data_IF_074064968016
#
_entry.id   IF_074064968016
#
_cell.length_a   1.000
_cell.length_b   1.000
_cell.length_c   1.000
_cell.angle_alpha   90.00
_cell.angle_beta   90.00
_cell.angle_gamma   90.00
#
_symmetry.space_group_name_H-M   'P 1'
#
loop_
_entity.id
_entity.type
_entity.pdbx_description
1 polymer ?
#
# COMPACT_ATOMS: atom_id res chain seq x y z
N UNK A 1 28.93 -14.28 -1.65
CA UNK A 1 28.07 -13.62 -3.10
C UNK A 1 26.78 -14.24 -2.83
N UNK A 2 25.35 -12.82 -2.77
CA UNK A 2 24.31 -13.73 -2.31
C UNK A 2 23.90 -14.17 -0.69
N UNK A 3 24.00 -12.68 -0.28
CA UNK A 3 23.54 -11.83 0.95
C UNK A 3 21.98 -11.65 0.93
N UNK A 4 21.55 -11.33 1.56
CA UNK A 4 20.60 -10.44 2.20
C UNK A 4 20.62 -8.95 1.77
N UNK A 5 20.03 -8.25 0.56
CA UNK A 5 20.15 -6.68 0.50
C UNK A 5 20.87 -6.81 -1.07
N UNK A 6 19.39 -7.42 -2.09
CA UNK A 6 20.11 -7.23 -3.36
C UNK A 6 20.19 -5.58 -3.79
N UNK A 7 21.17 -5.57 -4.81
CA UNK A 7 21.28 -3.98 -5.17
C UNK A 7 19.94 -3.32 -5.26
N UNK A 8 18.61 -4.23 -5.47
CA UNK A 8 17.18 -3.04 -6.03
C UNK A 8 17.19 -2.65 -4.13
N UNK A 9 17.28 -3.43 -3.22
CA UNK A 9 16.73 -2.92 -2.27
C UNK A 9 17.67 -2.07 -1.38
N UNK A 10 18.52 -2.33 -1.56
CA UNK A 10 20.03 -0.97 -1.08
C UNK A 10 19.73 0.53 -2.04
N UNK A 11 19.99 0.31 -3.42
CA UNK A 11 19.15 1.75 -4.16
C UNK A 11 17.93 1.92 -3.84
N UNK A 12 16.78 1.16 -3.36
CA UNK A 12 15.50 1.57 -3.01
C UNK A 12 15.23 2.19 -1.65
N UNK A 13 16.41 1.93 -0.70
CA UNK A 13 16.28 2.87 0.56
C UNK A 13 17.13 4.00 0.52
N UNK A 14 18.44 3.92 -0.21
CA UNK A 14 19.11 5.35 -0.69
C UNK A 14 18.24 5.98 -1.35
N UNK A 15 17.76 6.13 -2.36
CA UNK A 15 16.36 6.98 -3.05
C UNK A 15 15.21 7.32 -2.06
N UNK A 16 14.50 6.69 -1.22
CA UNK A 16 13.84 6.93 -0.08
C UNK A 16 14.23 7.98 0.88
N UNK A 17 15.92 7.68 1.07
CA UNK A 17 16.27 8.52 2.22
C UNK A 17 16.50 10.24 1.80
N UNK A 18 17.24 10.22 0.57
CA UNK A 18 17.38 11.12 -0.45
C UNK A 18 16.15 12.15 -0.63
N UNK A 19 14.58 11.05 -0.73
CA UNK A 19 13.23 11.57 -0.82
C UNK A 19 12.85 12.41 0.23
N UNK A 20 13.36 11.59 1.41
CA UNK A 20 13.30 12.28 3.02
C UNK A 20 13.91 13.33 3.08
N UNK A 21 15.21 13.58 2.97
CA UNK A 21 15.61 14.31 3.35
C UNK A 21 15.24 16.13 2.84
N UNK A 22 14.69 15.37 1.50
CA UNK A 22 14.15 16.54 0.55
C UNK A 22 12.59 17.03 0.92
N UNK A 23 12.41 16.47 2.45
CA UNK A 23 10.96 16.33 2.71
C UNK A 23 9.74 16.18 1.83
N UNK A 24 10.06 15.47 1.26
CA UNK A 24 9.47 14.75 0.26
C UNK A 24 8.28 13.61 0.96
N UNK A 25 6.97 13.49 0.97
CA UNK A 25 6.90 12.24 2.05
C UNK A 25 6.20 11.45 0.76
N UNK A 26 6.31 10.01 1.62
CA UNK A 26 6.57 8.71 1.03
C UNK A 26 5.50 7.68 1.17
N UNK A 27 4.69 6.75 0.52
CA UNK A 27 4.18 5.57 1.35
C UNK A 27 4.92 4.68 0.16
N UNK A 28 5.60 3.26 1.03
CA UNK A 28 6.23 2.42 0.99
C UNK A 28 5.50 1.22 1.12
N UNK A 29 5.29 0.19 -0.30
CA UNK A 29 4.75 -0.93 0.23
C UNK A 29 5.73 -2.23 0.34
N UNK A 30 5.80 -3.03 1.08
CA UNK A 30 7.32 -3.74 1.42
C UNK A 30 6.47 -4.69 2.16
N UNK A 31 6.27 -6.02 0.80
CA UNK A 31 5.82 -7.56 0.90
C UNK A 31 7.26 -8.11 1.54
N UNK A 32 8.28 -7.58 1.83
CA UNK A 32 9.33 -8.69 2.31
C UNK A 32 10.09 -8.18 3.39
N UNK A 33 9.74 -7.02 3.91
CA UNK A 33 9.54 -6.75 5.56
C UNK A 33 10.83 -5.80 5.27
N UNK A 34 11.57 -6.12 4.55
CA UNK A 34 13.30 -5.28 4.45
C UNK A 34 12.99 -3.79 4.55
N UNK A 35 12.33 -3.40 4.62
CA UNK A 35 12.23 -1.74 4.63
C UNK A 35 11.94 -0.92 5.68
N UNK A 36 11.75 -1.76 6.59
CA UNK A 36 11.79 -1.86 8.22
C UNK A 36 13.04 -1.21 8.59
N UNK A 37 14.06 -1.68 8.03
CA UNK A 37 15.68 -1.36 8.46
C UNK A 37 15.43 0.28 8.16
N UNK A 38 14.60 0.99 7.85
CA UNK A 38 14.47 2.58 7.83
C UNK A 38 14.73 3.08 9.07
N UNK A 39 13.94 2.57 10.16
CA UNK A 39 13.84 2.89 11.31
C UNK A 39 15.03 2.85 12.04
N UNK A 40 16.46 2.13 11.64
CA UNK A 40 17.63 1.47 12.13
C UNK A 40 18.42 2.69 11.77
N UNK A 41 17.89 3.86 12.25
CA UNK A 41 19.02 5.21 12.22
C UNK A 41 19.81 5.76 13.20
N UNK A 42 20.45 5.71 13.82
CA UNK A 42 21.14 5.60 15.13
C UNK A 42 22.41 6.97 14.74
N UNK A 43 21.88 8.09 14.95
CA UNK A 43 22.88 9.84 14.75
C UNK A 43 24.11 9.42 15.37
N UNK A 44 24.12 8.66 16.63
CA UNK A 44 24.89 8.64 17.60
C UNK A 44 26.37 7.47 17.50
N UNK A 45 25.65 6.54 16.75
CA UNK A 45 26.24 5.90 16.46
C UNK A 45 27.09 4.90 17.36
N UNK A 46 26.22 4.27 18.55
CA UNK A 46 26.43 3.73 19.54
C UNK A 46 26.85 2.47 19.94
N UNK A 47 27.28 1.51 20.52
CA UNK A 47 27.16 0.74 20.74
C UNK A 47 25.31 0.05 21.48
N UNK A 48 25.17 1.14 22.15
CA UNK A 48 23.90 0.71 22.93
C UNK A 48 22.87 1.14 21.62
N UNK A 49 22.98 1.46 20.67
CA UNK A 49 22.10 1.77 19.99
C UNK A 49 22.22 0.32 19.05
N UNK A 50 23.39 -0.62 18.76
CA UNK A 50 22.93 -1.57 18.13
C UNK A 50 23.07 -2.59 18.99
N UNK A 51 23.22 -2.78 20.37
CA UNK A 51 23.10 -4.16 21.13
C UNK A 51 21.51 -4.91 20.82
N UNK A 52 20.47 -4.08 21.05
CA UNK A 52 18.92 -4.71 20.88
C UNK A 52 18.88 -5.64 19.77
N UNK A 53 19.47 -5.28 18.19
CA UNK A 53 19.50 -5.54 17.30
C UNK A 53 20.46 -6.55 16.94
N UNK A 54 21.28 -6.41 17.25
CA UNK A 54 22.95 -7.82 17.05
C UNK A 54 22.43 -9.18 17.40
N UNK A 55 22.54 -9.82 16.22
CA UNK A 55 22.42 -11.41 16.52
C UNK A 55 23.24 -11.80 17.68
N UNK A 56 22.33 -12.10 18.81
CA UNK A 56 23.32 -13.12 19.60
C UNK A 56 24.02 -14.61 19.33
N UNK A 57 23.66 -15.41 18.82
CA UNK A 57 23.89 -16.56 17.69
C UNK A 57 25.28 -16.07 17.20
N UNK A 58 25.51 -15.01 16.23
CA UNK A 58 26.32 -14.75 15.32
C UNK A 58 27.55 -14.16 16.80
N UNK A 59 27.33 -13.07 17.68
CA UNK A 59 28.12 -13.04 18.27
C UNK A 59 29.15 -13.91 19.12
N UNK A 60 27.93 -15.55 19.53
CA UNK A 60 28.41 -16.44 20.24
C UNK A 60 29.60 -17.10 19.02
N UNK A 61 29.32 -17.26 17.91
CA UNK A 61 29.90 -17.92 16.68
C UNK A 61 31.62 -17.42 16.48
N UNK A 62 31.37 -15.57 16.73
CA UNK A 62 32.40 -15.22 16.52
C UNK A 62 33.48 -15.20 17.76
N UNK A 63 32.85 -15.77 19.11
CA UNK A 63 33.59 -15.95 20.29
C UNK A 63 33.49 -14.42 21.06
N UNK A 64 32.72 -13.62 20.83
CA UNK A 64 32.40 -12.61 21.22
C UNK A 64 31.20 -12.17 22.48
N UNK A 65 31.31 -11.48 23.40
CA UNK A 65 29.53 -11.00 23.95
C UNK A 65 29.08 -10.40 23.32
N UNK A 66 27.89 -10.10 23.76
CA UNK A 66 27.03 -9.35 23.49
C UNK A 66 27.34 -7.57 22.93
N UNK A 67 27.78 -7.11 23.65
CA UNK A 67 28.47 -5.83 24.06
C UNK A 67 29.25 -5.71 23.46
N UNK A 68 30.64 -6.90 23.22
CA UNK A 68 31.96 -6.34 22.10
C UNK A 68 31.14 -6.40 20.62
N UNK A 69 30.29 -7.13 20.35
CA UNK A 69 29.81 -7.61 19.04
C UNK A 69 29.15 -6.20 18.55
N UNK A 70 28.13 -5.18 19.57
CA UNK A 70 27.69 -4.40 19.14
C UNK A 70 28.49 -3.66 19.01
N UNK A 71 29.49 -3.12 19.92
CA UNK A 71 30.66 -2.43 19.67
C UNK A 71 31.29 -2.40 18.66
N UNK A 72 31.87 -3.46 18.48
CA UNK A 72 32.53 -3.81 16.90
C UNK A 72 31.59 -3.42 15.57
N UNK A 73 29.93 -3.48 15.90
CA UNK A 73 29.17 -3.66 14.44
C UNK A 73 28.78 -2.03 14.50
N UNK A 74 28.92 -0.86 15.79
CA UNK A 74 28.84 0.18 15.62
C UNK A 74 30.18 1.10 14.85
N UNK A 75 31.37 0.66 15.41
CA UNK A 75 32.71 1.15 14.43
C UNK A 75 32.66 0.65 12.89
N UNK A 76 31.79 -0.45 12.94
CA UNK A 76 31.74 -0.64 11.53
C UNK A 76 31.08 0.04 10.86
N UNK A 77 30.05 0.20 11.11
CA UNK A 77 29.07 1.18 10.65
C UNK A 77 29.63 2.75 10.69
N UNK A 78 30.20 3.24 11.50
CA UNK A 78 30.95 4.49 11.94
C UNK A 78 32.11 4.68 10.65
N UNK A 79 32.40 3.44 10.72
CA UNK A 79 33.64 3.74 9.20
C UNK A 79 33.37 3.24 8.33
N UNK A 80 32.41 2.68 7.68
CA UNK A 80 31.65 2.49 6.85
C UNK A 80 31.28 3.92 5.88
N UNK A 81 30.55 4.33 6.91
CA UNK A 81 29.70 5.76 6.69
C UNK A 81 30.46 7.01 6.57
N UNK A 82 31.78 7.18 7.24
CA UNK A 82 32.71 7.77 6.87
C UNK A 82 33.26 7.55 5.82
N UNK A 83 33.51 6.71 5.01
CA UNK A 83 34.35 6.15 3.74
C UNK A 83 33.40 6.58 2.39
N UNK A 84 32.01 7.30 2.58
CA UNK A 84 31.63 7.66 1.66
C UNK A 84 31.29 9.03 2.21
N UNK A 85 31.51 9.83 3.08
CA UNK A 85 31.85 11.19 3.47
C UNK A 85 30.25 11.08 4.16
N UNK A 86 29.81 11.04 5.02
CA UNK A 86 28.59 10.33 5.76
C UNK A 86 28.83 10.42 7.12
N UNK A 87 28.04 10.94 8.25
CA UNK A 87 28.27 10.78 9.56
C UNK A 87 27.07 10.75 10.27
N UNK A 88 26.79 10.64 11.64
CA UNK A 88 25.75 10.62 12.10
C UNK A 88 25.03 12.28 12.14
N UNK A 89 25.49 13.56 11.76
CA UNK A 89 24.95 14.54 11.47
C UNK A 89 23.56 14.27 10.33
N UNK A 90 24.55 13.77 9.38
CA UNK A 90 23.48 12.91 8.47
C UNK A 90 22.34 12.37 8.72
N UNK A 91 22.29 11.33 9.46
CA UNK A 91 21.35 10.55 9.76
C UNK A 91 20.64 11.65 11.19
N UNK A 92 20.88 12.67 11.83
CA UNK A 92 20.01 13.32 12.52
C UNK A 92 19.28 14.72 11.67
N UNK A 93 19.75 14.62 10.43
CA UNK A 93 18.74 15.52 9.43
C UNK A 93 17.70 14.66 8.81
N UNK A 94 18.47 13.50 8.65
CA UNK A 94 17.58 12.55 7.95
C UNK A 94 15.90 12.36 9.20
N UNK A 95 16.18 11.72 10.42
CA UNK A 95 15.08 11.51 11.42
C UNK A 95 14.09 13.38 11.62
N UNK A 96 15.11 14.58 11.24
CA UNK A 96 14.24 15.81 11.44
C UNK A 96 13.37 16.28 10.31
N UNK A 97 14.09 15.59 9.35
CA UNK A 97 13.32 15.22 7.82
C UNK A 97 11.90 15.34 7.74
N UNK A 98 11.99 13.72 8.22
CA UNK A 98 10.37 13.16 7.93
C UNK A 98 10.28 12.06 9.39
N UNK A 99 9.02 11.92 9.43
CA UNK A 99 8.47 10.87 10.27
C UNK A 99 8.15 9.63 9.97
N UNK A 100 8.92 8.97 10.18
CA UNK A 100 8.91 7.80 9.50
C UNK A 100 8.34 6.42 10.42
N UNK A 101 7.50 5.73 9.28
CA UNK A 101 6.43 4.86 10.57
C UNK A 101 6.07 3.59 9.87
N UNK A 102 6.06 2.53 10.46
CA UNK A 102 5.89 1.17 9.99
C UNK A 102 4.17 1.16 10.72
N UNK A 103 3.21 0.95 9.18
CA UNK A 103 2.21 0.58 9.60
C UNK A 103 1.25 -1.07 9.13
N UNK A 104 1.16 -1.58 9.48
CA UNK A 104 1.01 -3.53 9.89
C UNK A 104 -0.52 -3.61 9.07
N UNK A 105 -1.24 -3.52 8.29
CA UNK A 105 -3.03 -3.99 8.06
C UNK A 105 -2.83 -5.50 8.59
N UNK A 106 -4.53 -5.42 9.73
CA UNK A 106 -4.30 -7.13 9.72
C UNK A 106 -3.30 -7.30 11.28
N UNK A 107 -2.92 -6.02 11.33
CA UNK A 107 -1.68 -6.83 12.68
C UNK A 107 -1.71 -5.60 13.75
N UNK A 108 -1.23 -6.07 14.58
CA UNK A 108 -0.86 -5.02 15.84
C UNK A 108 0.58 -4.92 16.27
N UNK A 109 1.45 -5.87 15.68
CA UNK A 109 2.82 -5.28 15.64
C UNK A 109 3.07 -4.14 15.32
N UNK A 110 2.99 -3.67 14.61
CA UNK A 110 3.60 -1.96 14.41
C UNK A 110 2.24 -0.99 14.40
N UNK A 111 1.44 0.01 13.56
CA UNK A 111 0.81 0.78 13.35
C UNK A 111 -0.40 0.10 13.00
N UNK A 112 -1.61 -0.21 13.69
CA UNK A 112 -2.51 -0.62 12.96
C UNK A 112 -2.94 0.12 12.37
N UNK A 113 -3.96 -0.10 10.62
CA UNK A 113 -4.36 0.59 9.76
C UNK A 113 -5.80 0.44 9.57
N UNK A 114 -7.18 0.55 9.53
CA UNK A 114 -8.32 -0.17 9.35
C UNK A 114 -8.59 0.46 8.32
N UNK A 115 -9.22 -0.52 7.04
CA UNK A 115 -9.30 -1.05 5.51
C UNK A 115 -10.81 -0.42 5.51
N UNK A 116 -11.76 -1.19 6.38
CA UNK A 116 -12.96 -1.33 6.54
C UNK A 116 -13.69 -0.67 7.28
N UNK A 117 -13.00 0.26 8.55
CA UNK A 117 -13.89 1.02 9.27
C UNK A 117 -15.32 2.30 8.59
N UNK A 118 -14.98 2.25 7.53
CA UNK A 118 -16.06 3.25 6.88
C UNK A 118 -15.91 3.42 5.28
N UNK A 119 -16.23 2.86 4.27
CA UNK A 119 -16.57 3.35 2.65
C UNK A 119 -17.31 4.50 2.99
N UNK A 120 -16.48 5.37 3.64
CA UNK A 120 -16.72 6.80 3.62
C UNK A 120 -17.70 7.59 2.12
N UNK A 121 -18.35 8.29 2.30
CA UNK A 121 -19.07 9.11 1.10
C UNK A 121 -17.97 9.97 0.66
N UNK A 122 -17.46 10.06 -0.19
CA UNK A 122 -16.20 10.86 -0.79
C UNK A 122 -16.77 12.19 -0.99
N UNK A 123 -15.84 12.75 -1.25
CA UNK A 123 -16.65 15.01 -0.94
C UNK A 123 -16.93 15.53 -2.14
N UNK A 124 -17.90 16.18 -1.66
CA UNK A 124 -18.86 16.96 -2.90
C UNK A 124 -17.84 17.17 -3.97
N UNK A 125 -16.59 17.67 -3.92
CA UNK A 125 -16.36 18.11 -4.78
C UNK A 125 -15.48 16.63 -5.99
N UNK A 126 -15.64 15.36 -5.32
CA UNK A 126 -15.22 14.32 -5.91
C UNK A 126 -16.63 13.67 -6.46
N UNK A 127 -17.46 14.07 -5.55
CA UNK A 127 -18.80 13.91 -6.05
C UNK A 127 -19.43 14.48 -7.51
N UNK A 128 -19.40 15.47 -7.66
CA UNK A 128 -19.71 16.92 -8.53
C UNK A 128 -18.44 16.45 -9.68
N UNK A 129 -17.86 15.11 -9.72
CA UNK A 129 -17.38 15.04 -11.30
C UNK A 129 -17.55 13.57 -11.20
N UNK A 130 -18.86 13.61 -12.05
CA UNK A 130 -19.56 12.05 -12.38
C UNK A 130 -18.36 10.89 -13.22
N UNK A 131 -17.55 11.09 -13.67
CA UNK A 131 -16.22 10.44 -14.28
C UNK A 131 -15.60 9.82 -12.92
N UNK A 132 -14.77 10.68 -12.23
CA UNK A 132 -14.32 10.06 -10.73
C UNK A 132 -15.27 9.52 -10.00
N UNK A 133 -16.54 10.07 -9.90
CA UNK A 133 -17.46 9.23 -8.77
C UNK A 133 -17.80 8.06 -9.36
N UNK A 134 -18.01 7.78 -10.54
CA UNK A 134 -18.50 6.36 -10.66
C UNK A 134 -17.31 5.26 -10.90
N UNK A 135 -15.87 6.27 -11.18
CA UNK A 135 -14.08 5.26 -10.80
C UNK A 135 -14.71 4.71 -9.52
N UNK A 136 -14.92 6.12 -8.59
CA UNK A 136 -14.32 5.84 -6.84
C UNK A 136 -15.73 4.56 -6.90
N UNK A 137 -16.87 4.42 -7.11
CA UNK A 137 -17.56 3.48 -6.89
C UNK A 137 -17.72 2.38 -7.37
N UNK A 138 -17.06 2.18 -8.49
CA UNK A 138 -16.44 1.10 -9.14
C UNK A 138 -15.30 0.13 -8.96
N UNK A 139 -14.38 0.97 -8.34
CA UNK A 139 -13.15 0.40 -7.68
C UNK A 139 -13.45 0.35 -6.31
N UNK A 140 -14.44 0.62 -5.13
CA UNK A 140 -15.05 0.18 -4.07
C UNK A 140 -15.15 -1.16 -4.32
N UNK A 141 -16.35 -1.14 -5.18
CA UNK A 141 -17.66 -2.40 -5.18
C UNK A 141 -16.50 -3.89 -5.76
N UNK A 142 -15.59 -3.40 -6.41
CA UNK A 142 -14.54 -4.26 -6.64
C UNK A 142 -13.48 -4.83 -5.78
N UNK A 143 -13.05 -3.61 -4.70
CA UNK A 143 -12.32 -4.11 -3.86
C UNK A 143 -12.95 -4.84 -2.35
N UNK A 144 -14.11 -4.88 -2.34
CA UNK A 144 -15.28 -5.33 -1.83
C UNK A 144 -15.30 -6.82 -2.29
N UNK A 145 -15.83 -6.98 -3.39
CA UNK A 145 -15.98 -8.42 -3.90
C UNK A 145 -14.69 -9.23 -3.88
N UNK A 146 -13.68 -8.51 -3.72
CA UNK A 146 -12.26 -9.41 -4.12
C UNK A 146 -11.44 -9.79 -2.47
N UNK A 147 -12.29 -8.78 -1.14
CA UNK A 147 -11.97 -9.64 -0.12
C UNK A 147 -12.66 -10.92 0.13
N UNK A 148 -14.19 -11.59 -0.59
CA UNK A 148 -14.39 -12.80 -0.80
C UNK A 148 -14.33 -13.27 -1.56
N UNK A 149 -13.16 -13.34 -2.24
CA UNK A 149 -12.43 -14.17 -3.33
C UNK A 149 -13.70 -14.38 -4.75
N UNK A 150 -14.31 -13.11 -4.70
CA UNK A 150 -15.14 -12.74 -5.84
C UNK A 150 -14.30 -12.15 -6.82
N UNK A 151 -13.81 -12.52 -8.13
CA UNK A 151 -13.26 -12.14 -8.78
C UNK A 151 -14.96 -11.74 -10.23
N UNK A 152 -15.10 -10.55 -10.10
CA UNK A 152 -16.23 -9.91 -10.55
C UNK A 152 -15.74 -8.88 -11.58
N UNK A 153 -16.68 -9.13 -12.98
CA UNK A 153 -16.58 -7.70 -14.26
C UNK A 153 -17.54 -6.99 -13.68
N UNK A 154 -17.42 -5.57 -13.46
CA UNK A 154 -18.15 -4.57 -13.38
C UNK A 154 -19.02 -4.29 -14.51
N UNK A 155 -18.98 -4.89 -15.47
CA UNK A 155 -20.13 -4.78 -16.21
C UNK A 155 -21.22 -6.23 -16.56
N UNK A 156 -20.95 -7.33 -15.80
CA UNK A 156 -21.79 -8.53 -16.00
C UNK A 156 -21.66 -8.76 -14.64
N UNK A 157 -21.75 -8.83 -13.54
CA UNK A 157 -21.37 -9.10 -12.46
C UNK A 157 -22.85 -8.92 -11.74
N UNK A 158 -23.57 -9.49 -11.27
CA UNK A 158 -24.82 -9.41 -10.42
C UNK A 158 -24.37 -8.39 -9.20
N UNK A 159 -23.34 -9.34 -8.48
CA UNK A 159 -23.03 -8.72 -7.03
C UNK A 159 -22.25 -7.21 -7.36
N UNK A 160 -21.33 -7.31 -8.10
CA UNK A 160 -20.70 -5.89 -8.37
C UNK A 160 -21.86 -4.19 -8.89
N UNK A 161 -22.74 -5.04 -9.65
CA UNK A 161 -23.46 -4.29 -9.76
C UNK A 161 -24.58 -3.60 -8.92
N UNK A 162 -25.10 -4.67 -8.27
CA UNK A 162 -25.94 -4.60 -6.68
C UNK A 162 -24.91 -3.34 -5.64
N UNK A 163 -23.51 -3.93 -5.60
CA UNK A 163 -22.81 -3.20 -4.09
C UNK A 163 -22.53 -1.90 -5.09
N UNK A 164 -22.26 -2.09 -5.81
CA UNK A 164 -21.72 -0.21 -6.65
C UNK A 164 -23.46 0.73 -6.37
N UNK A 165 -24.75 -0.20 -6.44
CA UNK A 165 -25.74 0.61 -6.62
C UNK A 165 -26.30 1.13 -5.38
N UNK A 166 -25.61 -0.17 -4.27
CA UNK A 166 -25.86 0.60 -2.73
C UNK A 166 -25.08 1.81 -2.08
N UNK A 167 -23.35 1.40 -2.92
CA UNK A 167 -22.60 2.38 -2.72
C UNK A 167 -23.36 3.73 -3.08
N UNK A 168 -23.84 3.83 -4.42
CA UNK A 168 -24.36 5.22 -5.12
C UNK A 168 -25.18 5.88 -4.15
N UNK A 169 -26.50 5.16 -3.75
CA UNK A 169 -27.45 5.52 -3.13
C UNK A 169 -26.83 6.31 -1.99
N UNK A 170 -26.04 5.52 -0.62
CA UNK A 170 -25.64 5.69 0.01
C UNK A 170 -24.74 6.85 0.17
N UNK A 171 -24.01 7.28 -0.73
CA UNK A 171 -22.95 8.23 -0.94
C UNK A 171 -23.79 9.98 -1.82
N UNK A 172 -24.78 9.41 -2.71
CA UNK A 172 -25.33 10.52 -2.98
C UNK A 172 -26.74 11.23 -1.37
N UNK A 173 -26.59 10.53 -0.40
CA UNK A 173 -27.35 10.98 0.66
C UNK A 173 -25.89 11.68 1.64
N UNK A 174 -24.92 11.68 1.18
CA UNK A 174 -24.14 11.67 1.84
C UNK A 174 -23.36 10.69 2.91
N UNK A 175 -24.27 10.06 3.26
CA UNK A 175 -24.16 8.24 4.01
C UNK A 175 -22.62 7.68 3.79
N UNK A 176 -22.22 7.76 5.26
CA UNK A 176 -20.58 6.72 4.82
C UNK A 176 -22.04 5.26 4.88
N UNK A 177 -21.08 4.03 4.67
CA UNK A 177 -21.24 2.97 4.34
C UNK A 177 -20.34 1.93 5.63
N UNK A 178 -20.71 1.56 6.74
CA UNK A 178 -19.46 -0.20 6.66
C UNK A 178 -20.12 -1.29 6.56
N UNK A 179 -18.98 -2.22 7.06
CA UNK A 179 -19.32 -3.62 6.20
C UNK A 179 -20.74 -4.43 6.85
N UNK A 180 -21.10 -3.62 8.16
CA UNK A 180 -22.48 -4.31 8.79
C UNK A 180 -23.46 -3.56 8.03
N UNK A 181 -23.19 -2.42 7.86
CA UNK A 181 -24.72 -1.88 7.29
C UNK A 181 -24.63 -2.14 5.43
N UNK A 182 -23.40 -2.18 4.80
CA UNK A 182 -23.13 -2.69 3.37
C UNK A 182 -23.98 -4.38 3.31
N UNK A 183 -23.74 -5.28 4.22
CA UNK A 183 -23.67 -6.62 4.71
C UNK A 183 -25.92 -6.29 4.73
N UNK A 184 -26.41 -5.55 5.63
CA UNK A 184 -27.72 -5.24 5.64
C UNK A 184 -28.31 -5.06 4.23
N UNK A 185 -27.69 -3.80 3.68
CA UNK A 185 -28.22 -3.06 2.67
C UNK A 185 -28.02 -4.21 1.45
N UNK A 186 -27.29 -5.31 1.18
CA UNK A 186 -27.41 -6.49 0.61
C UNK A 186 -28.65 -7.29 0.23
N UNK A 187 -29.03 -7.11 1.67
CA UNK A 187 -30.33 -8.34 2.51
C UNK A 187 -31.42 -7.56 1.91
N UNK A 188 -31.60 -6.23 2.04
CA UNK A 188 -32.85 -5.33 2.02
C UNK A 188 -32.19 -4.03 1.23
N UNK A 189 -31.99 -4.32 -0.19
CA UNK A 189 -31.18 -3.31 -1.27
C UNK A 189 -32.10 -2.06 -1.36
N UNK A 190 -31.78 -0.80 -1.26
CA UNK A 190 -32.54 0.41 -1.08
C UNK A 190 -32.93 0.59 -2.88
N UNK A 191 -33.05 -0.21 -3.75
CA UNK A 191 -33.86 -0.28 -5.06
C UNK A 191 -34.00 -1.23 -4.98
N UNK A 192 -35.69 -1.15 -5.85
CA UNK A 192 -35.97 -2.35 -6.38
C UNK A 192 -36.14 -3.06 -7.79
N UNK A 193 -35.16 -2.10 -8.27
CA UNK A 193 -35.05 -2.18 -10.15
C UNK A 193 -33.30 -2.16 -10.42
N UNK A 194 -32.85 -3.09 -11.12
CA UNK A 194 -31.43 -3.24 -12.22
C UNK A 194 -31.97 -2.92 -13.49
N UNK A 195 -31.45 -1.71 -14.22
CA UNK A 195 -32.16 -1.19 -15.58
C UNK A 195 -33.49 -1.43 -15.78
N UNK A 196 -33.91 -2.02 -16.65
CA UNK A 196 -35.21 -2.64 -16.90
C UNK A 196 -36.23 -3.87 -16.05
N UNK A 197 -34.94 -4.41 -15.55
CA UNK A 197 -35.77 -5.89 -14.68
C UNK A 197 -35.84 -5.39 -13.34
N UNK A 198 -36.58 -6.11 -12.42
CA UNK A 198 -37.01 -6.03 -11.26
C UNK A 198 -35.77 -6.99 -10.53
N UNK A 199 -35.62 -6.45 -9.40
CA UNK A 199 -34.36 -6.71 -8.49
C UNK A 199 -34.74 -8.13 -8.16
N UNK A 200 -35.61 -8.68 -7.96
CA UNK A 200 -35.63 -10.44 -7.79
C UNK A 200 -35.42 -11.07 -8.88
N UNK A 201 -35.58 -10.74 -10.04
CA UNK A 201 -35.71 -11.44 -11.88
C UNK A 201 -33.61 -11.26 -11.82
N UNK A 202 -33.28 -10.21 -11.90
CA UNK A 202 -31.69 -9.72 -11.52
C UNK A 202 -31.20 -10.67 -10.56
N UNK A 203 -31.25 -10.42 -9.45
CA UNK A 203 -30.73 -11.12 -8.53
C UNK A 203 -31.42 -11.71 -7.15
N UNK A 204 -32.37 -12.58 -7.22
CA UNK A 204 -32.69 -12.87 -6.25
C UNK A 204 -32.93 -12.85 -5.32
N UNK A 205 -33.46 -12.78 -3.92
CA UNK A 205 -32.88 -12.87 -2.35
C UNK A 205 -32.30 -14.07 -1.79
N UNK A 206 -32.50 -15.28 -2.36
CA UNK A 206 -31.70 -16.29 -1.58
C UNK A 206 -30.32 -16.12 -2.12
N UNK A 207 -30.25 -15.87 -3.36
CA UNK A 207 -28.68 -15.12 -3.87
C UNK A 207 -27.72 -13.81 -3.39
N UNK A 208 -28.66 -13.13 -2.99
CA UNK A 208 -28.32 -11.88 -2.24
C UNK A 208 -27.75 -12.43 -0.90
N UNK A 209 -28.87 -12.93 -0.23
CA UNK A 209 -28.45 -13.60 1.32
C UNK A 209 -27.01 -14.47 1.18
N UNK A 210 -26.88 -15.14 0.15
CA UNK A 210 -25.88 -15.63 0.10
C UNK A 210 -24.22 -14.91 -0.24
N UNK A 211 -24.57 -14.22 -0.81
CA UNK A 211 -23.49 -12.91 -1.13
C UNK A 211 -23.35 -12.00 0.11
N UNK A 212 -24.26 -11.63 0.96
CA UNK A 212 -24.62 -11.21 2.56
C UNK A 212 -24.09 -12.47 3.59
N UNK A 213 -24.09 -13.50 3.52
CA UNK A 213 -23.05 -14.78 4.51
C UNK A 213 -21.47 -14.74 3.83
N UNK A 214 -21.24 -14.27 2.84
CA UNK A 214 -19.78 -14.56 2.42
C UNK A 214 -19.30 -13.11 3.19
N UNK A 215 -19.15 -11.93 3.04
CA UNK A 215 -19.36 -10.81 3.77
C UNK A 215 -19.23 -11.26 5.26
N UNK A 216 -20.75 -11.68 6.12
CA UNK A 216 -20.78 -12.11 7.33
C UNK A 216 -19.19 -13.26 7.81
N UNK A 217 -19.22 -14.02 7.03
CA UNK A 217 -18.43 -15.42 7.31
C UNK A 217 -16.38 -14.47 7.33
N UNK A 218 -16.44 -13.44 6.32
CA UNK A 218 -15.38 -12.56 6.63
C UNK A 218 -15.25 -11.66 7.95
N UNK A 219 -16.26 -11.53 8.31
CA UNK A 219 -15.92 -10.12 9.73
C UNK A 219 -15.83 -11.50 10.94
N UNK A 220 -16.45 -12.29 10.77
CA UNK A 220 -16.70 -13.56 11.98
C UNK A 220 -15.56 -14.45 11.45
N UNK A 221 -14.50 -13.90 10.55
CA UNK A 221 -12.76 -15.15 10.56
C UNK A 221 -12.07 -14.52 11.32
N UNK A 222 -11.09 -15.36 12.32
CA UNK A 222 -10.04 -15.07 12.98
C UNK A 222 -8.99 -14.26 12.67
N UNK A 223 -8.94 -12.98 13.43
CA UNK A 223 -8.05 -12.09 13.11
C UNK A 223 -8.59 -10.75 12.17
N UNK A 224 -10.00 -11.08 11.29
CA UNK A 224 -10.75 -10.37 10.74
C UNK A 224 -10.39 -8.40 11.55
N UNK A 225 -10.93 -8.57 13.10
CA UNK A 225 -11.13 -7.53 13.95
C UNK A 225 -9.85 -6.59 13.91
N UNK A 226 -8.47 -6.98 13.62
CA UNK A 226 -7.29 -6.82 12.87
C UNK A 226 -7.43 -5.53 12.11
N UNK A 227 -8.72 -5.46 11.28
CA UNK A 227 -8.45 -4.84 9.77
C UNK A 227 -9.92 -3.67 10.52
N UNK A 228 -10.14 -3.90 11.26
CA UNK A 228 -11.00 -2.68 11.56
C UNK A 228 -10.44 -1.70 12.08
N UNK A 229 -9.78 -2.48 13.36
CA UNK A 229 -8.78 -1.63 13.97
C UNK A 229 -7.55 -0.47 13.65
N UNK A 230 -7.55 0.37 14.35
CA UNK A 230 -6.32 1.42 14.46
C UNK A 230 -6.91 2.91 13.63
N UNK A 231 -6.05 3.59 12.92
CA UNK A 231 -6.41 4.47 12.08
C UNK A 231 -7.19 4.22 10.51
N UNK A 232 -7.86 5.41 10.16
CA UNK A 232 -8.36 4.79 9.05
C UNK A 232 -7.45 4.79 7.96
N UNK A 233 -7.66 3.89 6.28
CA UNK A 233 -6.50 3.95 5.83
C UNK A 233 -6.79 6.19 4.90
N UNK A 234 -6.01 7.01 5.00
CA UNK A 234 -6.34 8.23 4.73
C UNK A 234 -5.05 8.46 4.00
N UNK A 235 -5.12 8.78 2.93
CA UNK A 235 -3.70 9.40 2.17
C UNK A 235 -3.22 11.04 2.73
N UNK A 236 -3.66 11.77 3.11
CA UNK A 236 -3.41 12.85 3.94
C UNK A 236 -2.40 12.29 5.12
N UNK A 237 -3.22 11.64 6.04
CA UNK A 237 -2.43 11.32 7.31
C UNK A 237 -0.82 10.09 6.63
N UNK A 238 -1.00 9.55 5.58
CA UNK A 238 -0.44 8.62 5.33
C UNK A 238 1.27 9.77 4.70
N UNK A 239 0.72 10.53 4.51
CA UNK A 239 1.90 11.44 3.67
C UNK A 239 2.06 12.73 4.78
N UNK A 240 1.52 13.27 5.65
CA UNK A 240 1.71 14.21 6.96
C UNK A 240 1.59 13.70 7.92
N UNK A 241 2.26 14.52 9.37
CA UNK A 241 1.63 14.27 10.33
C UNK A 241 0.47 15.73 10.64
N UNK A 242 -0.45 15.84 11.26
CA UNK A 242 -1.31 16.40 12.57
C UNK A 242 -0.46 18.08 12.20
N UNK A 243 0.50 18.46 12.28
CA UNK A 243 1.39 19.08 12.08
C UNK A 243 2.14 19.49 11.15
N UNK A 244 1.94 18.64 10.04
CA UNK A 244 2.06 19.10 8.75
C UNK A 244 3.83 18.50 8.25
N UNK A 245 4.45 18.20 9.06
CA UNK A 245 5.36 17.40 8.91
C UNK A 245 5.05 16.05 7.79
N UNK A 246 6.37 15.90 7.07
CA UNK A 246 6.17 14.91 6.25
C UNK A 246 6.45 13.60 6.72
N UNK A 247 5.63 12.60 6.38
CA UNK A 247 5.83 10.80 6.62
C UNK A 247 6.59 10.13 5.50
N UNK A 248 7.80 9.06 6.06
CA UNK A 248 7.57 8.21 5.17
C UNK A 248 7.36 7.11 6.26
N UNK A 249 6.27 6.84 5.29
CA UNK A 249 4.56 5.76 5.56
C UNK A 249 4.71 4.37 5.30
N UNK A 250 5.80 3.44 6.15
CA UNK A 250 5.98 1.98 5.58
C UNK A 250 5.06 0.86 5.97
N UNK A 251 4.00 0.38 4.38
CA UNK A 251 3.05 -0.14 4.89
C UNK A 251 3.64 -1.66 4.61
N UNK A 252 4.05 -2.37 5.79
CA UNK A 252 4.62 -3.84 6.08
C UNK A 252 3.40 -5.13 5.42
N UNK A 253 3.37 -5.44 4.62
CA UNK A 253 2.76 -6.71 4.43
C UNK A 253 3.20 -8.00 4.52
N UNK A 254 4.50 -8.44 4.46
CA UNK A 254 5.31 -9.47 5.01
C UNK A 254 4.27 -10.62 5.73
N UNK A 255 3.72 -10.02 6.68
CA UNK A 255 3.23 -11.39 7.40
C UNK A 255 1.71 -11.66 7.16
N UNK A 256 1.52 -11.06 5.75
CA UNK A 256 -0.04 -11.50 5.22
C UNK A 256 0.29 -12.18 3.94
N UNK A 257 -1.23 -13.38 4.14
CA UNK A 257 -1.31 -14.30 3.07
C UNK A 257 -1.44 -13.29 1.49
N UNK A 258 -1.59 -14.06 0.60
CA UNK A 258 -1.50 -13.67 -0.86
C UNK A 258 -2.81 -13.05 -1.01
N UNK A 259 -3.84 -13.51 -0.83
CA UNK A 259 -5.32 -12.66 -1.06
C UNK A 259 -5.67 -11.16 0.24
N UNK A 260 -4.79 -11.47 1.00
CA UNK A 260 -4.59 -10.08 2.29
C UNK A 260 -3.77 -9.26 1.25
N UNK A 261 -2.43 -9.53 1.07
CA UNK A 261 -1.54 -8.54 0.34
C UNK A 261 -2.42 -8.19 -0.56
N UNK A 262 -3.22 -8.75 -1.65
CA UNK A 262 -3.34 -8.15 -2.93
C UNK A 262 -4.77 -7.10 -2.73
N UNK A 263 -5.34 -7.85 -1.28
CA UNK A 263 -6.59 -6.81 -0.89
C UNK A 263 -6.17 -5.27 -0.21
N UNK A 264 -5.41 -5.61 0.17
CA UNK A 264 -4.53 -4.12 0.96
C UNK A 264 -3.99 -3.09 0.43
N UNK A 265 -3.14 -3.97 -1.04
CA UNK A 265 -2.56 -2.86 -2.04
C UNK A 265 -3.53 -2.54 -2.69
N UNK A 266 -4.85 -3.22 -3.34
CA UNK A 266 -5.72 -2.52 -4.25
C UNK A 266 -6.44 -1.18 -3.48
N UNK A 267 -6.74 -1.60 -2.01
CA UNK A 267 -7.58 -0.55 -1.31
C UNK A 267 -5.99 0.91 -1.48
N UNK A 268 -5.66 0.24 -0.76
CA UNK A 268 -3.86 1.77 -0.80
C UNK A 268 -3.95 2.05 -2.30
N UNK A 269 -4.32 1.82 -3.18
CA UNK A 269 -3.86 2.65 -4.87
C UNK A 269 -4.93 2.86 -4.74
N UNK A 270 -6.70 2.71 -4.68
CA UNK A 270 -7.81 3.41 -4.99
C UNK A 270 -8.03 4.48 -3.60
N UNK A 271 -7.27 4.31 -2.78
CA UNK A 271 -7.35 5.61 -1.83
C UNK A 271 -6.50 6.81 -2.65
N UNK A 272 -4.76 6.11 -2.88
CA UNK A 272 -3.76 7.02 -3.67
C UNK A 272 -4.80 8.01 -5.00
N UNK A 273 -5.49 7.01 -5.94
CA UNK A 273 -6.10 7.53 -6.96
C UNK A 273 -7.01 8.56 -6.85
N UNK A 274 -7.93 8.04 -5.53
CA UNK A 274 -8.67 9.06 -5.49
C UNK A 274 -8.03 10.49 -4.67
N UNK A 275 -7.41 10.57 -3.92
CA UNK A 275 -6.57 11.39 -2.89
C UNK A 275 -5.99 12.39 -4.60
N UNK A 276 -5.06 11.68 -5.45
CA UNK A 276 -4.37 12.40 -6.24
C UNK A 276 -5.01 13.29 -7.47
N UNK A 277 -6.78 12.37 -7.91
CA UNK A 277 -7.56 13.20 -8.57
C UNK A 277 -8.01 14.57 -7.92
N UNK A 278 -8.05 14.15 -6.90
CA UNK A 278 -8.12 15.90 -5.79
C UNK A 278 -7.22 16.68 -5.61
N UNK A 279 -5.90 16.47 -6.21
CA UNK A 279 -4.88 17.55 -6.28
C UNK A 279 -5.61 18.20 -7.51
N UNK A 280 -4.69 19.48 -7.75
CA UNK A 280 -4.70 20.23 -8.35
C UNK A 280 -3.14 20.20 -9.40
N UNK A 281 -3.27 20.30 -10.69
CA UNK A 281 -1.84 19.30 -11.65
C UNK A 281 -0.93 20.56 -10.87
N UNK A 282 0.56 19.93 -10.77
CA UNK A 282 1.22 20.26 -10.44
C UNK A 282 2.92 19.79 -11.42
N UNK A 283 3.98 21.07 -11.58
CA UNK A 283 4.92 20.71 -12.09
C UNK A 283 6.21 19.56 -11.19
N UNK A 284 5.52 20.16 -9.98
CA UNK A 284 6.39 19.68 -8.74
C UNK A 284 6.24 18.49 -8.52
N UNK A 285 7.34 17.82 -7.36
CA UNK A 285 6.99 16.58 -7.09
C UNK A 285 6.13 16.89 -5.42
N UNK A 286 4.88 16.25 -5.34
CA UNK A 286 4.16 15.99 -4.30
C UNK A 286 4.28 15.25 -3.89
N UNK A 287 4.77 14.05 -3.74
CA UNK A 287 4.81 12.52 -3.10
C UNK A 287 5.44 11.53 -3.72
N UNK A 288 6.05 10.18 -3.29
CA UNK A 288 6.29 8.86 -4.11
C UNK A 288 5.49 8.12 -3.54
N UNK A 289 4.44 7.46 -3.89
CA UNK A 289 5.04 5.81 -4.07
C UNK A 289 5.80 5.17 -4.17
N UNK A 290 6.32 4.24 -3.08
CA UNK A 290 7.37 3.35 -3.81
C UNK A 290 6.82 1.77 -3.71
N UNK A 291 7.30 1.23 -4.71
CA UNK A 291 6.41 -0.48 -4.32
C UNK A 291 7.80 -1.45 -4.42
N UNK A 292 8.48 -1.67 -3.00
CA UNK A 292 9.53 -3.18 -3.60
C UNK A 292 8.49 -4.38 -3.85
N UNK A 293 9.10 -5.14 -4.69
CA UNK A 293 8.80 -6.40 -5.74
C UNK A 293 7.15 -6.42 -5.75
N UNK A 294 6.83 -5.47 -7.25
CA UNK A 294 5.42 -5.22 -7.86
C UNK A 294 4.99 -6.92 -8.31
N UNK A 295 6.00 -7.83 -8.48
CA UNK A 295 5.92 -9.09 -9.34
C UNK A 295 4.10 -9.70 -8.56
N UNK A 296 3.93 -9.61 -9.33
CA UNK A 296 2.48 -10.50 -9.14
C UNK A 296 0.77 -9.71 -8.93
N UNK A 297 1.44 -8.31 -9.22
CA UNK A 297 0.50 -6.79 -9.07
C UNK A 297 0.25 -6.60 -10.27
N UNK A 298 0.86 -6.56 -11.09
CA UNK A 298 0.78 -5.90 -12.56
C UNK A 298 1.13 -7.31 -13.40
N UNK A 299 1.10 -8.08 -13.49
CA UNK A 299 1.59 -9.29 -14.29
C UNK A 299 1.27 -8.81 -15.84
N UNK A 300 1.50 -9.37 -17.12
CA UNK A 300 1.17 -9.59 -18.64
C UNK A 300 0.24 -9.74 -18.47
N UNK A 301 -0.07 -11.48 -18.38
CA UNK A 301 -1.58 -11.73 -19.10
C UNK A 301 -2.63 -12.05 -17.96
N UNK A 302 -2.35 -11.89 -16.62
CA UNK A 302 -3.62 -12.25 -15.50
C UNK A 302 -3.99 -10.94 -15.81
N UNK A 303 -5.28 -10.57 -14.92
CA UNK A 303 -5.96 -9.01 -14.28
C UNK A 303 -5.95 -9.01 -13.08
N UNK A 304 -5.09 -9.17 -12.19
CA UNK A 304 -4.96 -8.64 -10.63
C UNK A 304 -5.87 -7.65 -10.18
N UNK A 305 -6.60 -7.25 -9.31
CA UNK A 305 -7.68 -6.06 -9.07
C UNK A 305 -6.62 -4.88 -8.95
N UNK A 306 -4.99 -4.70 -8.21
CA UNK A 306 -4.02 -4.23 -8.64
C UNK A 306 -3.66 -3.46 -10.10
N UNK A 307 -3.70 -4.37 -10.99
CA UNK A 307 -2.98 -3.71 -12.13
C UNK A 307 -4.14 -2.70 -12.49
N UNK A 308 -5.02 -2.95 -13.04
CA UNK A 308 -5.94 -1.92 -13.64
C UNK A 308 -5.04 -0.36 -12.75
N UNK A 309 -5.09 -0.63 -11.39
CA UNK A 309 -4.90 0.83 -10.63
C UNK A 309 -3.68 1.47 -10.63
N UNK A 310 -2.33 0.12 -10.65
CA UNK A 310 -0.88 0.55 -11.10
C UNK A 310 -0.81 1.54 -12.39
N UNK A 311 -1.43 0.92 -13.69
CA UNK A 311 -1.73 0.83 -14.83
C UNK A 311 -2.41 2.70 -14.93
N UNK A 312 -3.56 3.04 -14.51
CA UNK A 312 -3.84 4.36 -14.00
C UNK A 312 -2.78 5.19 -13.78
N UNK A 313 -2.07 5.07 -12.50
CA UNK A 313 -1.25 5.78 -11.70
C UNK A 313 0.06 6.25 -12.54
N UNK A 314 0.51 4.62 -13.51
CA UNK A 314 1.99 5.05 -13.90
C UNK A 314 1.32 6.08 -15.02
N UNK A 315 0.28 6.14 -15.91
CA UNK A 315 -0.38 6.72 -17.23
C UNK A 315 -1.04 8.82 -16.23
N UNK A 316 -1.69 8.57 -15.62
CA UNK A 316 -2.17 10.12 -14.74
C UNK A 316 -1.01 10.25 -13.76
N UNK A 317 -0.24 10.15 -13.25
CA UNK A 317 -0.03 10.42 -12.07
C UNK A 317 1.01 11.57 -11.95
N UNK A 318 1.92 11.64 -12.44
CA UNK A 318 2.92 12.65 -13.24
C UNK A 318 2.34 14.16 -13.39
N UNK A 319 1.23 13.86 -13.62
CA UNK A 319 0.60 15.41 -14.17
C UNK A 319 0.24 16.25 -12.40
N UNK A 320 -0.28 15.21 -11.67
CA UNK A 320 -0.48 15.75 -10.17
C UNK A 320 0.56 15.71 -9.28
N UNK A 321 1.77 15.35 -9.24
CA UNK A 321 2.93 15.11 -9.00
C UNK A 321 3.32 14.20 -7.90
N UNK A 322 2.37 13.01 -8.12
CA UNK A 322 2.57 12.08 -7.50
C UNK A 322 3.52 11.24 -8.57
N UNK A 323 4.99 10.91 -7.76
CA UNK A 323 6.10 9.80 -8.51
C UNK A 323 6.03 8.31 -7.99
N UNK A 324 6.15 7.49 -8.85
CA UNK A 324 5.93 6.24 -8.74
C UNK A 324 7.42 5.24 -9.04
N UNK A 325 8.33 4.92 -7.98
CA UNK A 325 9.51 3.89 -7.56
C UNK A 325 8.58 2.67 -7.83
N UNK A 326 9.13 1.69 -8.79
CA UNK A 326 8.78 0.34 -8.40
C UNK A 326 9.71 -0.68 -8.77
N UNK A 327 9.86 -1.44 -8.00
CA UNK A 327 10.92 -2.46 -7.88
C UNK A 327 11.05 -4.30 -8.37
N UNK A 328 11.48 -4.60 -8.76
CA UNK A 328 11.14 -6.26 -9.25
C UNK A 328 12.62 -6.77 -9.38
N UNK A 329 12.66 -8.24 -9.23
CA UNK A 329 13.52 -8.53 -9.62
C UNK A 329 13.24 -9.60 -10.32
N UNK A 330 12.19 -9.89 -10.88
CA UNK A 330 11.63 -10.22 -12.33
C UNK A 330 10.88 -9.35 -13.50
N UNK A 331 11.49 -8.74 -14.32
CA UNK A 331 11.41 -7.86 -15.15
C UNK A 331 10.43 -8.92 -16.02
N UNK A 332 10.68 -9.66 -16.16
CA UNK A 332 9.69 -10.39 -18.04
C UNK A 332 8.12 -10.19 -17.75
N UNK A 333 7.94 -10.55 -16.01
CA UNK A 333 6.71 -10.86 -15.01
C UNK A 333 5.72 -9.78 -15.30
N UNK A 334 6.50 -8.53 -15.95
CA UNK A 334 5.63 -7.42 -15.91
C UNK A 334 4.83 -6.99 -16.96
N UNK A 335 3.51 -6.18 -16.96
CA UNK A 335 3.06 -5.64 -17.83
C UNK A 335 4.08 -4.50 -18.79
N UNK A 336 3.96 -4.81 -19.81
CA UNK A 336 4.72 -4.16 -20.93
C UNK A 336 4.07 -2.37 -21.37
N UNK A 337 2.93 -2.61 -21.01
CA UNK A 337 2.28 -0.95 -21.22
C UNK A 337 2.43 -0.34 -19.91
N UNK A 338 2.91 -1.12 -18.66
CA UNK A 338 3.24 -0.73 -17.17
C UNK A 338 5.15 0.04 -17.69
N UNK A 339 6.09 -0.81 -18.22
CA UNK A 339 7.04 -0.67 -18.43
C UNK A 339 7.48 0.78 -19.40
N UNK A 340 6.45 0.82 -20.41
CA UNK A 340 6.22 1.86 -21.78
C UNK A 340 6.18 3.42 -20.71
N UNK A 341 5.74 3.55 -19.74
CA UNK A 341 5.01 4.75 -19.28
C UNK A 341 6.53 5.06 -17.84
N UNK A 342 7.49 4.59 -17.58
CA UNK A 342 8.54 4.20 -16.74
C UNK A 342 9.75 5.40 -17.51
N UNK A 343 9.72 6.25 -17.03
CA UNK A 343 10.62 7.54 -17.88
C UNK A 343 12.22 7.02 -17.25
N UNK A 344 12.48 6.30 -16.17
CA UNK A 344 13.84 6.57 -15.76
C UNK A 344 14.10 4.78 -15.75
N UNK A 345 15.23 4.25 -15.59
CA UNK A 345 15.54 3.01 -15.47
C UNK A 345 16.72 2.64 -14.89
N UNK A 346 16.48 1.78 -13.51
CA UNK A 346 18.15 1.27 -13.21
C UNK A 346 17.91 0.03 -13.08
N UNK A 347 18.90 -0.26 -13.93
CA UNK A 347 19.32 -1.73 -14.38
C UNK A 347 20.50 -2.27 -13.57
N UNK A 348 20.14 -3.59 -12.73
CA UNK A 348 20.70 -3.88 -11.56
C UNK A 348 21.65 -5.60 -12.54
N UNK A 349 22.33 -5.92 -12.06
CA UNK A 349 22.87 -7.16 -12.83
C UNK A 349 21.80 -8.00 -13.40
N UNK A 350 21.60 -8.47 -14.99
CA UNK A 350 20.67 -8.99 -15.62
C UNK A 350 21.37 -10.60 -15.60
N UNK A 351 20.53 -11.92 -14.99
CA UNK A 351 21.31 -13.02 -15.01
C UNK A 351 21.55 -14.06 -15.71
N UNK A 352 20.21 -13.75 -16.72
CA UNK A 352 19.39 -14.55 -17.49
C UNK A 352 19.20 -13.86 -19.21
N UNK A 353 19.34 -14.53 -20.20
CA UNK A 353 19.51 -14.33 -21.31
C UNK A 353 17.75 -13.78 -21.87
N UNK A 354 16.69 -13.93 -20.97
CA UNK A 354 15.23 -13.52 -20.82
C UNK A 354 15.30 -12.60 -20.47
N UNK A 355 16.23 -12.24 -19.25
CA UNK A 355 16.01 -10.78 -18.29
C UNK A 355 16.96 -9.90 -19.44
N UNK A 356 17.86 -9.96 -19.94
CA UNK A 356 18.54 -9.13 -20.95
C UNK A 356 17.90 -8.53 -22.07
#
# INVERSE_FOLDING_TARGET
VGMTGSGKTGLGIGLLEEAALDHIPIIAIDPKGDLGNLMLTFPDLSADDFRPWVNARQATDQGQSIDEYASAQAAQWKKGLSSWGQDGERIRKLRASTDVNIFTPGSQAGRPVSVLKSFAAPQDSLMQDGDLYRDRIQATATGILSLVGIDADPITSREHILIALILDHHWQQGSDLDIAALIGAIQAPPVNRVGVLDLESFYASKDRFALAMRLNNLLAAPGFDAWMQGEPLSIPSLLHTADGKPRTSIMSIAHLDESSRMFFVTMLLNELIAWMRAQQGTSSLRAILYMDEIFGYMPPIASPPSKRLLLTLLKQARAYGLGLVLATQNPVDLDYKGLSNTGTWFIGRLQTERDK
#
